data_IF_645237679822
#
_entry.id   IF_645237679822
#
_cell.length_a   1.000
_cell.length_b   1.000
_cell.length_c   1.000
_cell.angle_alpha   90.00
_cell.angle_beta   90.00
_cell.angle_gamma   90.00
#
_symmetry.space_group_name_H-M   'P 1'
#
loop_
_entity.id
_entity.type
_entity.pdbx_description
1 polymer ?
#
# COMPACT_ATOMS: atom_id res chain seq x y z
N UNK A 1 19.21 -62.39 -66.57
CA UNK A 1 19.47 -63.66 -65.64
C UNK A 1 18.98 -62.66 -64.90
N UNK A 2 17.68 -63.49 -63.74
CA UNK A 2 17.15 -63.24 -62.12
C UNK A 2 17.94 -62.02 -61.57
N UNK A 3 16.89 -61.56 -60.60
CA UNK A 3 15.57 -61.53 -60.07
C UNK A 3 15.11 -60.37 -59.30
N UNK A 4 13.87 -60.12 -58.92
CA UNK A 4 13.21 -59.72 -58.14
C UNK A 4 13.48 -58.24 -57.92
N UNK A 5 12.23 -57.59 -58.07
CA UNK A 5 11.65 -56.42 -57.36
C UNK A 5 10.90 -56.56 -55.49
N UNK A 6 11.08 -55.51 -55.17
CA UNK A 6 9.92 -54.94 -54.02
C UNK A 6 9.87 -53.24 -54.08
N UNK A 7 8.36 -52.55 -53.94
CA UNK A 7 8.54 -51.34 -54.37
C UNK A 7 7.75 -51.25 -53.10
N UNK A 8 7.74 -49.47 -52.70
CA UNK A 8 5.92 -49.03 -51.74
C UNK A 8 7.13 -48.69 -50.03
N UNK A 9 7.02 -47.42 -50.03
CA UNK A 9 5.77 -46.16 -50.16
C UNK A 9 6.24 -45.14 -49.14
N UNK A 10 6.40 -44.21 -49.97
CA UNK A 10 6.81 -42.40 -49.62
C UNK A 10 5.43 -41.97 -48.33
N UNK A 11 6.39 -41.58 -47.76
CA UNK A 11 5.56 -39.80 -47.28
C UNK A 11 6.47 -38.54 -46.95
N UNK A 12 6.27 -38.00 -48.11
CA UNK A 12 6.98 -36.50 -48.36
C UNK A 12 7.17 -35.38 -47.04
N UNK A 13 7.22 -34.43 -47.43
CA UNK A 13 7.53 -32.87 -46.93
C UNK A 13 8.16 -32.60 -45.48
N UNK A 14 8.49 -31.39 -44.87
CA UNK A 14 9.12 -30.12 -45.72
C UNK A 14 10.15 -29.55 -44.69
N UNK A 15 10.58 -28.59 -45.36
CA UNK A 15 11.06 -27.07 -45.09
C UNK A 15 11.59 -26.82 -43.57
N UNK A 16 12.87 -26.84 -43.86
CA UNK A 16 13.58 -25.52 -43.26
C UNK A 16 13.21 -24.94 -41.77
N UNK A 17 14.10 -25.23 -41.17
CA UNK A 17 14.40 -24.25 -39.47
C UNK A 17 15.20 -23.38 -39.94
N UNK A 18 14.82 -21.77 -39.83
CA UNK A 18 15.32 -20.91 -40.00
C UNK A 18 16.11 -20.81 -38.85
N UNK A 19 17.58 -19.96 -39.14
CA UNK A 19 18.36 -18.71 -38.56
C UNK A 19 18.41 -18.48 -37.38
N UNK A 20 18.96 -18.15 -36.55
CA UNK A 20 21.06 -17.97 -36.30
C UNK A 20 21.22 -17.61 -34.84
N UNK A 21 22.15 -18.06 -34.06
CA UNK A 21 23.03 -17.35 -33.30
C UNK A 21 24.07 -18.18 -32.96
N UNK A 22 25.61 -18.07 -33.81
CA UNK A 22 26.45 -18.19 -33.14
C UNK A 22 27.56 -18.05 -34.25
N UNK A 23 28.35 -16.55 -34.07
CA UNK A 23 29.19 -16.26 -35.25
C UNK A 23 30.17 -17.30 -35.41
N UNK A 24 30.26 -18.01 -36.39
CA UNK A 24 31.51 -18.69 -37.22
C UNK A 24 31.99 -17.44 -38.65
N UNK A 25 33.15 -16.77 -37.84
CA UNK A 25 33.66 -16.66 -38.81
C UNK A 25 35.01 -17.55 -39.84
N UNK A 26 34.92 -18.19 -41.04
CA UNK A 26 36.19 -18.83 -41.45
C UNK A 26 36.64 -17.79 -42.42
N UNK A 27 37.97 -17.46 -41.93
CA UNK A 27 39.18 -17.52 -42.45
C UNK A 27 39.95 -18.41 -43.95
N UNK A 28 40.08 -18.30 -44.91
CA UNK A 28 40.66 -19.98 -45.87
C UNK A 28 42.26 -19.08 -45.60
N UNK A 29 43.12 -19.82 -44.61
CA UNK A 29 44.60 -19.33 -44.86
C UNK A 29 45.02 -21.39 -45.55
N UNK A 30 44.89 -21.54 -46.91
CA UNK A 30 46.15 -22.26 -47.29
C UNK A 30 47.69 -22.20 -46.85
N UNK A 31 47.69 -22.90 -45.83
CA UNK A 31 48.38 -24.03 -45.68
C UNK A 31 48.40 -25.53 -44.97
N UNK A 32 48.07 -26.51 -45.27
CA UNK A 32 47.71 -27.54 -44.33
C UNK A 32 48.38 -27.91 -43.61
N UNK A 33 47.81 -27.96 -42.24
CA UNK A 33 48.01 -29.21 -40.85
C UNK A 33 47.29 -29.34 -40.28
N UNK A 34 46.04 -30.31 -39.38
CA UNK A 34 45.19 -29.92 -38.62
C UNK A 34 46.07 -30.37 -37.36
N UNK A 35 46.48 -29.31 -36.69
CA UNK A 35 46.82 -29.67 -35.42
C UNK A 35 45.47 -29.39 -34.50
N UNK A 36 44.87 -30.29 -33.51
CA UNK A 36 44.28 -30.34 -33.20
C UNK A 36 44.71 -29.78 -32.16
N UNK A 37 44.07 -27.99 -31.67
CA UNK A 37 44.17 -26.94 -30.51
C UNK A 37 42.87 -27.32 -30.16
N UNK A 38 42.88 -28.56 -28.61
CA UNK A 38 41.41 -28.16 -27.87
C UNK A 38 41.36 -27.03 -27.47
N UNK A 39 40.73 -26.29 -27.58
CA UNK A 39 40.27 -24.72 -27.17
C UNK A 39 38.99 -25.35 -26.39
N UNK A 40 39.38 -25.59 -24.95
CA UNK A 40 38.69 -25.46 -23.72
C UNK A 40 37.68 -24.13 -24.33
N UNK A 41 36.15 -24.61 -24.65
CA UNK A 41 35.49 -23.78 -24.50
C UNK A 41 35.44 -22.50 -23.22
N UNK A 42 34.84 -22.12 -23.02
CA UNK A 42 35.03 -21.14 -21.31
C UNK A 42 33.74 -22.07 -20.70
N UNK A 43 33.32 -22.82 -19.70
CA UNK A 43 32.64 -23.17 -19.10
C UNK A 43 31.19 -21.88 -18.81
N UNK A 44 30.57 -21.47 -19.34
CA UNK A 44 29.55 -20.94 -19.50
C UNK A 44 28.63 -21.08 -17.83
N UNK A 45 29.09 -21.17 -16.85
CA UNK A 45 28.70 -21.31 -15.61
C UNK A 45 26.98 -20.13 -15.67
N UNK A 46 25.99 -20.88 -16.52
CA UNK A 46 24.88 -20.38 -16.79
C UNK A 46 24.42 -20.57 -14.67
N UNK A 47 24.39 -19.59 -13.58
CA UNK A 47 24.15 -19.81 -12.70
C UNK A 47 22.76 -20.44 -12.11
N UNK A 48 22.92 -22.02 -11.99
CA UNK A 48 22.37 -22.93 -11.72
C UNK A 48 21.60 -22.80 -10.13
N UNK A 49 21.67 -22.08 -9.68
CA UNK A 49 21.21 -21.95 -8.07
C UNK A 49 19.86 -21.76 -7.95
N UNK A 50 18.93 -22.16 -7.11
CA UNK A 50 17.47 -21.36 -6.73
C UNK A 50 17.53 -19.91 -7.06
N UNK A 51 16.23 -19.68 -7.00
CA UNK A 51 15.70 -18.00 -6.85
C UNK A 51 14.61 -17.75 -6.77
N UNK A 52 14.33 -17.97 -5.08
CA UNK A 52 13.20 -17.53 -4.78
C UNK A 52 12.91 -16.20 -4.86
N UNK A 53 11.66 -15.70 -5.32
CA UNK A 53 10.60 -14.43 -5.19
C UNK A 53 9.68 -14.29 -4.72
N UNK A 54 9.08 -13.38 -3.54
CA UNK A 54 7.63 -13.24 -3.30
C UNK A 54 6.86 -12.40 -4.76
N UNK A 55 5.96 -13.41 -5.16
CA UNK A 55 4.94 -13.15 -6.37
C UNK A 55 4.21 -12.72 -5.77
N UNK A 56 3.23 -12.91 -4.45
CA UNK A 56 1.86 -12.32 -4.15
C UNK A 56 1.72 -12.05 -2.30
N UNK A 57 1.05 -11.27 -2.17
CA UNK A 57 1.05 -10.91 -1.13
C UNK A 57 -0.68 -11.06 -0.71
N UNK A 58 -1.86 -11.44 -0.11
CA UNK A 58 -2.94 -11.13 0.33
C UNK A 58 -3.03 -10.93 1.76
N UNK A 59 -3.98 -10.35 2.22
CA UNK A 59 -4.46 -9.93 3.58
C UNK A 59 -5.56 -10.42 4.09
N UNK A 60 -5.63 -10.91 5.31
CA UNK A 60 -6.91 -11.88 5.47
C UNK A 60 -7.30 -10.91 7.06
N UNK A 61 -8.45 -10.24 7.17
CA UNK A 61 -8.81 -9.56 6.47
C UNK A 61 -8.30 -8.47 4.90
N UNK A 62 -9.09 -8.12 4.04
CA UNK A 62 -8.04 -7.37 2.71
C UNK A 62 -7.94 -6.19 3.63
N UNK A 63 -8.07 -5.83 4.31
CA UNK A 63 -8.89 -4.16 5.28
C UNK A 63 -8.21 -4.73 6.93
N UNK A 64 -6.62 -4.89 7.08
CA UNK A 64 -6.75 -5.53 8.61
C UNK A 64 -7.37 -4.09 9.39
N UNK A 65 -8.14 -4.55 10.69
CA UNK A 65 -8.72 -3.48 11.08
C UNK A 65 -7.68 -2.93 12.46
N UNK A 66 -7.71 -1.75 12.70
CA UNK A 66 -6.51 -0.75 13.55
C UNK A 66 -6.96 -1.49 15.22
N UNK A 67 -5.84 -1.83 15.72
CA UNK A 67 -6.18 -2.26 16.79
C UNK A 67 -6.28 -3.87 17.23
N UNK A 68 -6.17 -4.49 15.86
CA UNK A 68 -6.66 -5.65 15.51
C UNK A 68 -5.00 -6.66 14.89
N UNK A 69 -5.17 -7.60 15.45
CA UNK A 69 -4.15 -9.03 14.49
C UNK A 69 -5.31 -9.36 13.14
N UNK A 70 -4.24 -9.55 12.16
CA UNK A 70 -4.64 -10.11 10.32
C UNK A 70 -3.96 -11.11 10.24
N UNK A 71 -3.90 -12.11 9.20
CA UNK A 71 -2.93 -12.74 8.70
C UNK A 71 -2.65 -12.42 7.33
N UNK A 72 -1.51 -12.77 6.81
CA UNK A 72 -1.34 -12.91 5.41
C UNK A 72 -0.71 -13.95 4.80
N UNK A 73 -1.37 -14.21 3.67
CA UNK A 73 -1.00 -15.29 2.79
C UNK A 73 0.26 -14.82 1.56
N UNK A 74 0.96 -15.39 1.69
CA UNK A 74 2.06 -14.83 1.00
C UNK A 74 2.73 -16.03 -0.06
N UNK A 75 3.05 -15.88 -1.07
CA UNK A 75 3.40 -16.52 -2.38
C UNK A 75 4.88 -16.38 -3.15
N UNK A 76 5.02 -17.15 -2.64
CA UNK A 76 6.81 -17.30 -2.79
C UNK A 76 7.01 -18.43 -4.34
N UNK A 77 7.86 -17.69 -4.95
CA UNK A 77 7.82 -19.08 -6.71
C UNK A 77 9.35 -18.96 -6.34
N UNK A 78 9.90 -20.45 -7.15
CA UNK A 78 11.38 -20.74 -7.29
C UNK A 78 11.41 -20.35 -8.46
N UNK A 79 12.49 -19.23 -9.48
CA UNK A 79 12.40 -18.59 -10.51
C UNK A 79 13.31 -19.12 -11.33
N UNK A 80 14.55 -19.83 -10.09
CA UNK A 80 15.77 -20.38 -10.43
C UNK A 80 15.47 -21.69 -11.52
N UNK A 81 16.98 -22.04 -11.84
CA UNK A 81 16.67 -23.84 -12.73
C UNK A 81 17.09 -24.48 -11.78
N UNK A 82 17.42 -24.93 -10.54
CA UNK A 82 17.43 -25.74 -9.61
C UNK A 82 16.42 -26.18 -8.93
N UNK A 83 15.97 -26.88 -7.93
CA UNK A 83 15.38 -26.85 -6.68
C UNK A 83 16.38 -26.34 -5.22
N UNK A 84 15.77 -25.72 -4.43
CA UNK A 84 16.59 -25.68 -3.33
C UNK A 84 15.47 -25.25 -2.04
N UNK A 85 16.24 -25.55 -1.00
CA UNK A 85 15.43 -25.04 0.46
C UNK A 85 14.95 -23.12 0.47
N UNK A 86 14.04 -22.45 0.34
CA UNK A 86 13.38 -21.61 0.71
C UNK A 86 13.62 -20.79 1.95
N UNK A 87 14.36 -21.73 2.87
CA UNK A 87 13.96 -20.99 4.58
C UNK A 87 13.44 -21.00 4.69
N UNK A 88 13.50 -20.16 5.87
CA UNK A 88 12.50 -19.54 6.39
C UNK A 88 11.65 -17.71 5.27
N UNK A 89 10.47 -17.83 5.55
CA UNK A 89 9.65 -16.95 5.36
C UNK A 89 9.37 -16.06 6.64
N UNK A 90 9.53 -14.69 6.24
CA UNK A 90 9.67 -13.80 7.95
C UNK A 90 8.80 -12.54 7.32
N UNK A 91 7.75 -12.28 7.96
CA UNK A 91 6.69 -10.79 7.49
C UNK A 91 6.23 -10.01 8.81
N UNK A 92 7.11 -8.31 8.25
CA UNK A 92 6.73 -7.94 9.14
C UNK A 92 5.18 -7.04 8.78
N UNK A 93 4.65 -6.36 9.97
CA UNK A 93 3.24 -5.85 9.84
C UNK A 93 4.03 -4.27 9.06
N UNK A 94 4.42 -4.11 9.36
CA UNK A 94 4.57 -2.34 8.98
C UNK A 94 6.50 -2.36 9.16
N UNK A 95 6.90 -2.42 8.06
CA UNK A 95 8.71 -2.33 7.41
C UNK A 95 8.70 -1.76 6.31
N UNK A 96 8.63 -0.74 5.80
CA UNK A 96 8.96 -0.27 4.53
C UNK A 96 10.09 -0.12 4.32
N UNK A 97 11.02 -0.34 4.52
CA UNK A 97 12.67 -0.19 4.15
C UNK A 97 13.12 -1.72 4.45
N UNK A 98 13.98 -2.10 3.09
CA UNK A 98 14.74 -3.16 3.32
C UNK A 98 14.90 -3.40 4.23
N UNK A 99 14.78 -5.47 4.18
CA UNK A 99 15.85 -5.53 5.14
C UNK A 99 17.00 -6.80 5.09
N UNK A 100 17.84 -6.45 5.67
CA UNK A 100 19.44 -7.72 6.05
C UNK A 100 18.82 -8.73 6.18
N UNK A 101 19.00 -9.73 6.14
CA UNK A 101 19.17 -11.46 5.96
C UNK A 101 19.23 -11.21 7.63
N UNK A 102 18.39 -12.22 8.03
CA UNK A 102 18.37 -12.06 9.86
C UNK A 102 18.00 -10.87 10.70
N UNK A 103 17.31 -10.08 10.12
CA UNK A 103 16.16 -8.62 10.42
C UNK A 103 15.24 -9.65 11.26
N UNK A 104 15.31 -9.08 13.23
CA UNK A 104 14.65 -9.36 13.75
C UNK A 104 13.12 -8.74 14.03
N UNK A 105 11.88 -9.25 14.99
CA UNK A 105 10.72 -8.84 14.45
C UNK A 105 9.75 -8.35 13.79
N UNK A 106 9.92 -9.64 13.46
CA UNK A 106 8.96 -10.32 12.06
C UNK A 106 8.54 -11.47 12.98
N UNK A 107 7.35 -12.34 11.88
CA UNK A 107 6.75 -13.31 12.38
C UNK A 107 7.45 -14.43 11.22
N UNK A 108 7.67 -15.64 11.19
CA UNK A 108 8.52 -16.31 10.48
C UNK A 108 7.41 -17.77 10.30
N UNK A 109 7.55 -18.69 9.05
CA UNK A 109 6.84 -19.79 8.70
C UNK A 109 8.04 -20.42 7.93
N UNK A 110 8.46 -21.68 8.42
CA UNK A 110 9.36 -22.87 7.54
C UNK A 110 8.73 -22.70 5.49
N UNK A 111 9.11 -22.42 4.72
CA UNK A 111 8.91 -22.60 3.39
C UNK A 111 9.31 -24.00 3.05
N UNK A 112 10.69 -24.86 3.20
CA UNK A 112 11.18 -25.90 2.72
C UNK A 112 11.53 -25.52 0.93
N UNK A 113 11.65 -27.27 0.69
CA UNK A 113 12.54 -27.15 -0.81
C UNK A 113 11.13 -26.68 -1.44
N UNK A 114 11.68 -26.09 -2.49
CA UNK A 114 10.82 -25.73 -3.77
C UNK A 114 11.35 -26.44 -5.11
N UNK A 115 11.04 -27.06 -5.71
CA UNK A 115 11.20 -26.92 -7.18
C UNK A 115 11.02 -25.93 -8.43
N UNK A 116 11.79 -25.99 -9.76
CA UNK A 116 12.10 -24.92 -10.26
C UNK A 116 11.00 -24.72 -11.09
N UNK A 117 10.12 -23.44 -11.00
CA UNK A 117 8.49 -22.86 -11.71
C UNK A 117 7.67 -23.34 -10.63
N UNK A 118 7.84 -23.81 -9.55
CA UNK A 118 6.90 -23.88 -8.48
C UNK A 118 6.81 -23.13 -7.13
N UNK A 119 5.24 -22.89 -7.38
CA UNK A 119 5.11 -22.00 -5.94
C UNK A 119 4.65 -22.36 -5.06
N UNK A 120 4.56 -21.60 -3.70
CA UNK A 120 3.93 -22.39 -2.57
C UNK A 120 3.49 -21.55 -1.66
N UNK A 121 2.42 -21.36 -1.08
CA UNK A 121 1.59 -20.03 -0.55
C UNK A 121 1.78 -20.70 0.96
N UNK A 122 2.08 -19.45 1.99
CA UNK A 122 1.84 -19.73 3.48
C UNK A 122 1.36 -19.04 3.76
N UNK A 123 0.35 -19.19 5.10
CA UNK A 123 -0.55 -18.34 5.88
C UNK A 123 0.81 -17.85 7.13
N UNK A 124 0.82 -16.46 7.23
CA UNK A 124 1.39 -15.96 8.86
C UNK A 124 0.11 -15.33 9.15
N UNK A 125 0.18 -15.54 10.43
CA UNK A 125 -0.87 -15.61 11.03
C UNK A 125 -0.65 -14.24 12.75
N UNK A 126 -1.61 -13.57 13.29
CA UNK A 126 -1.11 -12.41 14.15
C UNK A 126 -0.45 -11.14 14.02
N UNK A 127 -0.49 -11.30 12.73
CA UNK A 127 0.25 -9.79 12.31
C UNK A 127 -0.52 -8.62 13.20
N UNK A 128 0.17 -7.95 13.48
CA UNK A 128 -0.89 -6.76 14.64
C UNK A 128 -1.05 -5.44 13.62
N UNK A 129 -2.14 -4.98 13.22
CA UNK A 129 -2.63 -3.91 11.88
C UNK A 129 -1.90 -2.57 13.11
N UNK A 130 -1.35 -2.50 14.29
CA UNK A 130 -1.08 -1.29 14.60
C UNK A 130 -2.55 -0.39 15.04
N UNK A 131 -2.09 0.42 16.36
CA UNK A 131 -3.08 1.03 17.05
C UNK A 131 -3.54 1.86 15.89
N UNK A 132 -3.15 2.85 15.41
CA UNK A 132 -2.86 3.55 14.51
C UNK A 132 -3.75 3.21 13.04
N UNK A 133 -4.42 3.97 12.31
CA UNK A 133 -4.90 3.78 11.21
C UNK A 133 -4.04 4.48 10.08
N UNK A 134 -2.94 4.54 10.14
CA UNK A 134 -1.90 5.03 9.35
C UNK A 134 -1.67 4.21 8.13
N UNK A 135 -0.40 4.97 7.03
CA UNK A 135 -0.70 3.89 6.23
C UNK A 135 0.61 3.34 6.49
N UNK A 136 0.68 1.45 6.44
CA UNK A 136 1.20 0.66 6.38
C UNK A 136 2.03 -0.13 5.40
N UNK A 137 3.15 -1.08 5.64
CA UNK A 137 3.73 -1.16 4.63
C UNK A 137 4.26 -2.83 5.08
N UNK A 138 3.70 -3.69 5.04
CA UNK A 138 4.07 -5.33 5.23
C UNK A 138 4.90 -5.64 4.16
N UNK A 139 6.18 -5.94 4.78
CA UNK A 139 6.93 -7.05 4.26
C UNK A 139 6.99 -8.25 4.17
N UNK A 140 7.77 -9.16 3.52
CA UNK A 140 7.61 -10.57 3.30
C UNK A 140 8.95 -11.03 3.13
N UNK A 141 9.63 -11.61 3.46
CA UNK A 141 10.90 -11.53 2.93
C UNK A 141 11.30 -13.66 3.04
N UNK A 142 11.48 -13.88 1.76
CA UNK A 142 11.90 -15.08 1.84
C UNK A 142 13.37 -15.80 1.66
N UNK A 143 13.74 -16.91 2.18
CA UNK A 143 14.84 -17.29 2.51
C UNK A 143 15.40 -16.22 3.63
N UNK A 144 14.98 -15.53 4.15
CA UNK A 144 15.01 -14.46 5.84
C UNK A 144 16.30 -14.86 6.21
N UNK A 145 17.25 -16.05 6.15
CA UNK A 145 18.20 -16.04 7.25
C UNK A 145 19.33 -15.95 6.23
N UNK A 146 19.07 -15.96 4.74
CA UNK A 146 20.34 -15.86 3.50
C UNK A 146 21.03 -17.32 3.70
N UNK A 147 20.56 -18.43 4.02
CA UNK A 147 21.41 -19.67 4.29
C UNK A 147 21.63 -20.46 2.54
N UNK A 148 20.11 -19.81 1.64
CA UNK A 148 20.74 -21.10 0.56
C UNK A 148 21.42 -19.83 -0.54
N UNK A 149 22.07 -19.94 -0.87
CA UNK A 149 22.75 -19.15 -2.30
C UNK A 149 21.88 -19.48 -3.03
N UNK A 150 21.43 -18.23 -3.77
CA UNK A 150 20.41 -18.12 -4.89
C UNK A 150 21.24 -17.23 -6.59
N UNK A 151 20.46 -17.57 -6.78
CA UNK A 151 20.54 -16.46 -8.12
C UNK A 151 20.94 -14.98 -8.12
N UNK A 152 20.13 -14.54 -7.63
CA UNK A 152 20.04 -13.58 -6.92
C UNK A 152 19.16 -12.72 -5.57
N UNK A 153 19.89 -12.93 -5.07
CA UNK A 153 19.49 -12.43 -3.52
C UNK A 153 18.91 -11.07 -3.25
N UNK A 154 18.86 -10.11 -4.02
CA UNK A 154 18.22 -8.85 -4.07
C UNK A 154 17.12 -9.16 -4.34
N UNK A 155 16.18 -9.82 -4.76
CA UNK A 155 15.04 -10.15 -5.03
C UNK A 155 13.86 -10.90 -4.60
N UNK A 156 14.29 -11.30 -3.09
CA UNK A 156 13.70 -11.55 -1.81
C UNK A 156 12.38 -11.53 -1.18
N UNK A 157 12.55 -10.27 -1.32
CA UNK A 157 11.56 -9.43 -0.40
C UNK A 157 10.10 -8.61 -1.61
N UNK A 158 9.06 -8.98 -1.17
CA UNK A 158 8.12 -8.47 -1.51
C UNK A 158 7.18 -7.40 -0.22
N UNK A 159 6.77 -6.80 -1.50
CA UNK A 159 5.89 -5.46 0.07
C UNK A 159 4.63 -5.42 -0.41
N UNK A 160 3.51 -5.13 0.58
CA UNK A 160 2.03 -4.89 0.23
C UNK A 160 1.90 -3.72 1.58
N UNK A 161 1.27 -2.69 1.06
CA UNK A 161 0.46 -1.24 1.85
C UNK A 161 -0.44 -2.10 2.09
N UNK A 162 -1.01 -1.65 3.40
CA UNK A 162 -2.39 -1.37 3.85
C UNK A 162 -2.43 -0.31 4.98
N UNK A 163 -3.87 -0.10 5.80
CA UNK A 163 -4.21 0.99 6.38
C UNK A 163 -4.34 2.18 5.26
N UNK A 164 -4.95 3.10 6.23
CA UNK A 164 -4.92 4.65 5.50
C UNK A 164 -4.12 4.99 4.84
N UNK A 165 -4.26 5.80 3.16
CA UNK A 165 -2.90 6.45 3.41
C UNK A 165 -3.52 7.73 3.54
N UNK A 166 -2.95 8.71 4.72
CA UNK A 166 -3.66 9.93 5.27
C UNK A 166 -3.67 11.16 4.25
N UNK A 167 -5.05 11.01 3.17
CA UNK A 167 -5.77 12.08 3.18
C UNK A 167 -6.59 12.95 3.92
N UNK A 168 -6.21 14.02 4.56
CA UNK A 168 -6.59 14.46 5.57
C UNK A 168 -7.90 15.00 5.05
N UNK A 169 -7.69 15.57 3.81
CA UNK A 169 -9.22 16.24 3.03
C UNK A 169 -9.91 15.24 3.25
N UNK A 170 -9.72 14.08 2.30
CA UNK A 170 -10.90 13.12 2.48
C UNK A 170 -11.33 12.36 3.66
N UNK A 171 -10.18 12.70 4.55
CA UNK A 171 -11.32 12.04 5.94
C UNK A 171 -11.92 12.92 6.56
N UNK A 172 -11.63 14.52 6.97
CA UNK A 172 -12.20 15.70 7.31
C UNK A 172 -13.73 15.61 6.67
N UNK A 173 -13.88 15.48 5.36
CA UNK A 173 -15.19 15.57 4.82
C UNK A 173 -15.40 14.61 4.53
N UNK A 174 -15.37 13.37 5.08
CA UNK A 174 -15.71 12.09 5.01
C UNK A 174 -16.91 12.17 6.34
N UNK A 175 -16.49 12.44 6.84
CA UNK A 175 -16.56 12.91 9.21
C UNK A 175 -17.57 14.23 8.47
N UNK A 176 -17.97 15.19 8.08
CA UNK A 176 -18.48 16.73 7.92
C UNK A 176 -19.78 16.06 7.20
N UNK A 177 -19.39 15.42 5.92
CA UNK A 177 -20.77 15.44 4.97
C UNK A 177 -21.53 13.91 5.70
N UNK A 178 -21.09 13.39 6.70
CA UNK A 178 -21.52 12.24 7.26
C UNK A 178 -21.98 12.64 8.39
N UNK A 179 -21.83 13.09 9.20
CA UNK A 179 -21.83 13.20 10.41
C UNK A 179 -21.88 12.28 11.40
N UNK A 180 -21.69 10.96 11.04
CA UNK A 180 -20.71 9.85 11.84
C UNK A 180 -19.71 10.12 12.62
N UNK A 181 -19.13 9.20 13.92
CA UNK A 181 -18.43 9.10 14.74
C UNK A 181 -17.08 9.18 13.70
N UNK A 182 -17.03 8.20 13.00
CA UNK A 182 -16.04 7.57 12.42
C UNK A 182 -16.45 7.90 10.94
N UNK A 183 -15.50 8.08 10.15
CA UNK A 183 -15.46 8.85 9.07
C UNK A 183 -15.56 7.18 8.37
N UNK A 184 -17.07 7.27 7.54
CA UNK A 184 -18.06 5.92 6.71
C UNK A 184 -16.75 5.78 5.62
N UNK A 185 -16.17 4.47 5.99
CA UNK A 185 -15.36 3.53 4.92
C UNK A 185 -15.71 4.20 3.35
N UNK A 186 -16.92 3.91 2.92
CA UNK A 186 -16.93 4.05 1.81
C UNK A 186 -17.00 4.59 1.41
N UNK A 187 -17.52 5.99 2.18
CA UNK A 187 -17.16 7.65 1.49
C UNK A 187 -15.84 7.74 1.64
N UNK A 188 -15.26 8.23 2.41
CA UNK A 188 -13.81 8.28 2.78
C UNK A 188 -12.71 7.83 1.50
N UNK A 189 -13.26 6.50 1.29
CA UNK A 189 -12.48 5.91 -0.24
C UNK A 189 -13.32 6.62 -1.13
N UNK A 190 -14.09 6.93 -1.51
CA UNK A 190 -14.48 7.56 -2.62
C UNK A 190 -13.90 8.56 -2.62
N UNK A 191 -13.76 9.75 -1.79
CA UNK A 191 -13.46 10.91 -1.80
C UNK A 191 -11.87 10.54 -1.89
N UNK A 192 -11.40 10.19 -0.98
CA UNK A 192 -10.07 9.89 -1.53
C UNK A 192 -9.03 9.59 -2.65
N UNK A 193 -10.04 8.67 -3.30
CA UNK A 193 -9.95 8.27 -5.10
C UNK A 193 -10.22 9.38 -6.31
N UNK A 194 -11.04 10.33 -5.82
CA UNK A 194 -11.53 11.11 -6.36
C UNK A 194 -10.42 12.37 -6.57
N UNK A 195 -9.95 12.89 -5.20
CA UNK A 195 -9.21 13.76 -4.78
C UNK A 195 -7.68 13.37 -5.11
N UNK A 196 -7.53 12.14 -4.80
CA UNK A 196 -6.49 11.61 -5.93
C UNK A 196 -6.35 11.83 -7.17
N UNK A 197 -7.68 11.36 -8.05
CA UNK A 197 -7.56 11.53 -9.16
C UNK A 197 -7.90 13.08 -9.76
N UNK A 198 -8.60 13.90 -9.20
CA UNK A 198 -8.39 15.52 -9.66
C UNK A 198 -6.67 16.00 -9.51
N UNK A 199 -6.42 16.16 -8.84
CA UNK A 199 -5.19 16.55 -8.39
C UNK A 199 -3.75 16.17 -9.13
N UNK A 200 -3.89 14.62 -9.09
CA UNK A 200 -3.31 14.06 -10.40
C UNK A 200 -3.11 14.20 -11.96
N UNK A 201 -4.81 15.24 -12.26
CA UNK A 201 -5.19 15.43 -13.55
C UNK A 201 -4.80 16.78 -13.79
N UNK A 202 -5.28 17.68 -12.31
CA UNK A 202 -5.44 19.29 -12.32
C UNK A 202 -4.13 19.38 -11.42
N UNK A 203 -2.73 19.73 -11.70
CA UNK A 203 -2.03 19.62 -10.83
C UNK A 203 -2.01 21.07 -10.08
N UNK A 204 -2.37 22.39 -10.96
CA UNK A 204 -2.98 23.81 -9.94
C UNK A 204 -3.65 23.50 -8.72
N UNK A 205 -4.41 22.38 -8.49
CA UNK A 205 -5.17 22.36 -7.17
C UNK A 205 -4.89 21.38 -6.27
N UNK A 206 -3.09 21.26 -6.98
CA UNK A 206 -2.98 19.92 -5.71
C UNK A 206 -2.37 20.25 -4.80
N UNK A 207 -2.18 21.50 -4.41
CA UNK A 207 -1.54 22.13 -3.10
C UNK A 207 -2.97 22.70 -2.54
N UNK A 208 -4.07 22.48 -3.01
CA UNK A 208 -5.60 22.96 -2.49
C UNK A 208 -5.81 22.07 -1.11
N UNK A 209 -6.16 22.24 0.24
CA UNK A 209 -6.40 21.56 1.31
C UNK A 209 -7.57 21.76 1.55
N UNK A 210 -8.54 21.04 2.37
CA UNK A 210 -9.74 21.45 2.94
C UNK A 210 -9.30 22.07 4.53
N UNK A 211 -10.13 23.29 4.94
CA UNK A 211 -9.95 23.71 5.71
C UNK A 211 -10.75 23.53 6.75
N UNK A 212 -10.15 22.90 7.62
CA UNK A 212 -11.47 22.33 8.89
C UNK A 212 -12.11 23.11 9.51
N UNK A 213 -13.44 22.74 10.16
CA UNK A 213 -13.94 23.31 11.05
C UNK A 213 -13.66 23.24 12.36
N UNK A 214 -12.94 22.11 12.95
CA UNK A 214 -12.36 21.44 13.98
C UNK A 214 -11.69 20.80 13.81
N UNK A 215 -10.98 20.59 14.85
CA UNK A 215 -9.29 19.52 15.29
C UNK A 215 -9.72 18.45 15.57
N UNK A 216 -9.26 17.37 14.18
CA UNK A 216 -9.93 15.84 14.57
C UNK A 216 -9.66 15.54 15.87
N UNK A 217 -10.92 14.29 16.33
CA UNK A 217 -10.50 14.20 17.69
C UNK A 217 -10.17 14.83 18.54
N UNK A 218 -10.13 15.84 19.10
CA UNK A 218 -10.21 16.86 19.92
C UNK A 218 -11.37 17.71 20.31
N UNK A 219 -11.66 17.52 21.39
CA UNK A 219 -12.59 18.18 22.53
C UNK A 219 -12.20 19.27 23.46
N UNK A 220 -12.42 20.48 23.87
CA UNK A 220 -12.11 21.58 24.59
C UNK A 220 -13.35 20.84 25.53
N UNK A 221 -12.81 20.70 27.26
CA UNK A 221 -13.44 20.07 28.01
C UNK A 221 -13.23 20.77 29.68
N UNK A 222 -13.81 20.62 30.53
CA UNK A 222 -13.76 20.43 31.82
C UNK A 222 -13.71 19.22 32.33
N UNK A 223 -12.32 18.14 32.33
CA UNK A 223 -12.72 16.54 32.56
C UNK A 223 -11.96 16.53 33.61
N UNK A 224 -12.52 15.51 34.76
CA UNK A 224 -12.14 14.92 35.72
C UNK A 224 -10.95 14.07 35.81
N UNK A 225 -9.98 13.14 36.74
CA UNK A 225 -9.54 12.10 36.49
C UNK A 225 -10.68 10.83 36.56
N UNK A 226 -11.85 10.79 36.92
CA UNK A 226 -12.71 10.04 37.40
C UNK A 226 -13.01 10.03 35.72
N UNK A 227 -13.14 10.34 34.85
CA UNK A 227 -13.84 10.53 33.85
C UNK A 227 -12.72 10.16 32.82
N UNK A 228 -12.18 10.33 33.12
CA UNK A 228 -10.38 9.97 32.34
C UNK A 228 -10.39 8.92 32.10
N UNK A 229 -10.06 7.83 33.47
CA UNK A 229 -10.46 6.92 33.93
C UNK A 229 -11.27 5.94 33.13
N UNK A 230 -12.76 6.51 32.82
CA UNK A 230 -13.91 5.89 32.72
C UNK A 230 -13.97 5.75 30.64
N UNK A 231 -13.26 6.83 30.43
CA UNK A 231 -13.47 7.45 28.99
C UNK A 231 -11.89 6.31 28.32
N UNK A 232 -11.02 6.27 29.15
CA UNK A 232 -9.87 5.54 28.85
C UNK A 232 -10.37 3.93 28.80
N UNK A 233 -11.13 3.59 29.80
CA UNK A 233 -11.98 1.67 29.56
C UNK A 233 -12.29 2.11 28.49
N UNK A 234 -12.97 3.09 28.21
CA UNK A 234 -14.05 2.88 26.95
C UNK A 234 -13.79 2.53 25.57
N UNK A 235 -14.10 2.28 24.81
CA UNK A 235 -13.95 2.15 22.98
C UNK A 235 -13.13 3.33 22.83
N UNK A 236 -13.63 4.32 23.47
CA UNK A 236 -13.35 6.02 23.16
C UNK A 236 -11.91 6.32 23.42
N UNK A 237 -11.07 5.43 24.58
CA UNK A 237 -10.09 5.71 24.65
C UNK A 237 -8.93 5.13 23.82
N UNK A 238 -7.09 5.10 23.87
CA UNK A 238 -7.23 6.55 24.94
C UNK A 238 -7.23 7.65 24.45
N UNK A 239 -7.30 8.18 25.87
CA UNK A 239 -7.01 10.15 25.58
C UNK A 239 -5.93 10.66 26.04
N UNK A 240 -5.45 11.56 25.49
CA UNK A 240 -4.65 12.49 25.82
C UNK A 240 -5.04 13.73 26.76
N UNK A 241 -4.86 14.44 27.61
CA UNK A 241 -5.34 15.25 28.34
C UNK A 241 -4.27 16.82 28.50
N UNK A 242 -4.27 17.52 27.97
CA UNK A 242 -3.62 19.29 28.04
C UNK A 242 -4.66 19.68 28.77
N UNK A 243 -4.21 19.96 30.11
CA UNK A 243 -5.01 21.43 30.68
C UNK A 243 -4.32 22.96 30.53
N UNK A 244 -5.25 23.33 29.85
CA UNK A 244 -5.23 24.97 29.15
C UNK A 244 -5.01 25.81 30.46
N UNK A 245 -6.53 25.53 31.03
CA UNK A 245 -6.17 26.27 32.18
C UNK A 245 -7.24 25.76 33.81
N UNK A 246 -7.58 26.37 34.65
CA UNK A 246 -8.34 25.71 35.83
C UNK A 246 -9.44 25.43 35.08
N UNK A 247 -10.00 25.94 34.67
CA UNK A 247 -11.56 25.24 33.97
C UNK A 247 -11.16 24.60 32.64
N UNK A 248 -10.55 24.63 31.74
CA UNK A 248 -10.31 24.27 30.60
C UNK A 248 -9.22 22.95 29.95
N UNK A 249 -9.79 21.66 29.28
CA UNK A 249 -8.84 20.95 29.45
C UNK A 249 -9.21 21.18 28.06
N UNK A 250 -7.61 20.56 26.69
CA UNK A 250 -7.53 20.02 25.83
C UNK A 250 -7.63 18.60 25.73
N UNK A 251 -8.83 17.48 25.25
CA UNK A 251 -8.78 16.43 25.65
C UNK A 251 -8.49 15.79 24.14
N UNK A 252 -7.48 14.76 23.83
CA UNK A 252 -6.98 14.16 22.11
C UNK A 252 -7.18 12.91 22.71
N UNK A 253 -7.96 12.36 21.50
CA UNK A 253 -8.55 11.13 21.54
C UNK A 253 -7.48 10.39 19.86
N UNK A 254 -7.13 9.17 20.75
CA UNK A 254 -6.56 8.83 19.66
C UNK A 254 -6.99 8.26 18.13
N UNK A 255 -8.17 8.44 18.06
CA UNK A 255 -8.82 8.44 16.90
C UNK A 255 -9.82 9.26 16.10
N UNK A 256 -9.75 10.01 14.86
CA UNK A 256 -10.33 10.97 14.01
C UNK A 256 -11.64 11.14 14.52
N UNK A 257 -12.08 10.98 15.59
CA UNK A 257 -13.60 11.03 16.04
C UNK A 257 -14.26 12.52 15.86
N UNK A 258 -15.35 12.21 15.09
CA UNK A 258 -16.10 13.68 14.58
C UNK A 258 -16.37 14.39 16.20
N UNK A 259 -16.07 15.78 16.39
CA UNK A 259 -15.94 16.44 17.74
C UNK A 259 -17.59 16.54 18.07
N UNK A 260 -18.53 16.82 17.05
CA UNK A 260 -19.75 17.20 17.22
C UNK A 260 -20.70 15.92 17.74
N UNK A 261 -19.84 14.65 17.38
CA UNK A 261 -20.87 13.40 17.98
C UNK A 261 -19.95 13.19 19.36
N UNK A 262 -18.66 13.28 19.02
CA UNK A 262 -18.05 13.22 20.41
C UNK A 262 -18.99 13.75 21.89
N UNK A 263 -18.41 15.24 21.85
CA UNK A 263 -19.37 15.90 22.40
C UNK A 263 -20.56 15.11 23.28
N UNK A 264 -21.65 15.08 22.35
CA UNK A 264 -23.00 14.16 22.83
C UNK A 264 -22.55 13.18 23.21
N UNK A 265 -21.42 11.97 22.96
CA UNK A 265 -21.63 10.87 23.91
C UNK A 265 -20.66 11.37 25.23
N UNK A 266 -19.81 12.18 25.06
CA UNK A 266 -19.23 12.05 26.49
C UNK A 266 -20.32 13.38 27.49
N UNK A 267 -21.13 13.73 27.37
CA UNK A 267 -22.13 14.26 27.86
C UNK A 267 -23.21 13.08 28.30
N UNK A 268 -23.34 12.33 27.47
CA UNK A 268 -24.29 11.31 27.69
C UNK A 268 -23.67 10.01 28.19
N UNK A 269 -22.43 9.89 28.43
CA UNK A 269 -21.93 7.84 28.65
C UNK A 269 -21.01 8.09 29.77
N UNK A 270 -20.26 10.26 30.03
CA UNK A 270 -19.27 9.90 30.70
C UNK A 270 -19.60 11.68 32.12
N UNK A 271 -20.52 11.79 31.82
CA UNK A 271 -21.33 13.59 32.49
C UNK A 271 -20.15 14.07 32.13
N UNK A 272 -19.50 14.68 31.09
CA UNK A 272 -18.31 15.61 30.77
C UNK A 272 -19.53 16.28 30.11
N UNK A 273 -20.20 17.52 30.97
CA UNK A 273 -20.87 18.74 30.92
C UNK A 273 -20.59 19.56 30.22
N UNK A 274 -19.72 20.31 30.00
CA UNK A 274 -18.71 21.81 30.00
C UNK A 274 -17.61 21.00 28.67
N UNK A 275 -18.15 20.64 27.94
CA UNK A 275 -17.78 19.73 26.42
C UNK A 275 -17.55 21.01 25.37
N UNK A 276 -16.83 21.23 24.64
CA UNK A 276 -17.06 22.29 22.99
C UNK A 276 -16.11 21.32 21.90
N UNK A 277 -16.23 21.47 20.61
CA UNK A 277 -15.67 21.11 19.29
C UNK A 277 -14.34 21.94 19.85
N UNK A 278 -13.17 21.96 19.40
CA UNK A 278 -12.04 22.74 19.02
C UNK A 278 -11.81 23.27 18.16
N UNK A 279 -12.75 24.18 18.00
CA UNK A 279 -12.99 25.09 16.94
C UNK A 279 -11.45 25.57 16.40
N UNK A 280 -11.18 24.99 14.56
CA UNK A 280 -9.78 26.43 14.24
C UNK A 280 -10.57 27.85 14.10
N UNK A 281 -9.75 28.69 14.41
CA UNK A 281 -9.96 29.93 14.22
C UNK A 281 -8.89 30.37 12.70
N UNK A 282 -9.98 31.57 11.68
CA UNK A 282 -9.92 32.02 10.28
C UNK A 282 -10.91 31.17 9.83
N UNK A 283 -10.28 31.08 8.21
CA UNK A 283 -10.59 30.81 7.06
C UNK A 283 -9.08 30.23 6.49
N UNK A 284 -9.90 29.54 5.01
CA UNK A 284 -9.00 29.12 3.78
C UNK A 284 -8.83 28.57 3.47
N UNK A 285 -8.34 27.84 1.92
CA UNK A 285 -8.69 26.94 0.82
C UNK A 285 -9.82 26.20 1.95
N UNK A 286 -10.51 25.52 0.44
CA UNK A 286 -12.18 25.07 0.97
C UNK A 286 -12.08 23.67 -0.46
N UNK A 287 -12.60 22.55 0.16
CA UNK A 287 -12.25 21.16 -0.95
C UNK A 287 -14.19 21.05 -0.35
N UNK A 288 -15.27 21.10 -0.90
CA UNK A 288 -16.28 20.35 -0.63
C UNK A 288 -17.11 19.72 -2.16
N UNK A 289 -18.15 18.51 -1.50
CA UNK A 289 -17.87 17.73 -2.71
C UNK A 289 -19.81 17.52 -2.38
N UNK A 290 -20.58 17.94 -3.36
CA UNK A 290 -21.92 18.02 -3.25
C UNK A 290 -22.51 16.33 -3.68
N UNK A 291 -23.41 15.33 -3.02
CA UNK A 291 -23.48 14.37 -3.31
C UNK A 291 -24.48 13.86 -4.61
N UNK A 292 -25.52 15.12 -4.77
CA UNK A 292 -26.34 15.16 -5.43
C UNK A 292 -26.28 15.35 -6.58
N UNK A 293 -24.79 16.72 -7.23
CA UNK A 293 -24.80 16.58 -8.13
C UNK A 293 -23.09 15.98 -8.69
N UNK A 294 -22.78 15.17 -7.97
CA UNK A 294 -21.28 14.50 -7.77
C UNK A 294 -20.33 15.76 -8.38
N UNK A 295 -20.28 16.85 -7.60
CA UNK A 295 -19.09 18.33 -8.08
C UNK A 295 -18.88 17.93 -6.73
N UNK A 296 -17.41 18.19 -7.23
CA UNK A 296 -16.34 18.83 -6.14
C UNK A 296 -15.90 20.16 -6.44
N UNK A 297 -15.94 20.69 -5.18
CA UNK A 297 -15.77 22.01 -5.76
C UNK A 297 -14.14 22.29 -4.73
N UNK A 298 -13.24 22.97 -5.38
CA UNK A 298 -12.09 23.51 -4.94
C UNK A 298 -12.01 24.80 -4.90
N UNK A 299 -11.81 25.93 -4.22
CA UNK A 299 -11.55 26.75 -3.59
C UNK A 299 -9.66 26.82 -3.05
N UNK A 300 -9.03 28.13 -3.80
CA UNK A 300 -8.18 28.85 -3.30
C UNK A 300 -8.38 30.04 -2.82
N UNK A 301 -8.15 30.14 -1.76
CA UNK A 301 -8.36 31.42 -0.64
C UNK A 301 -7.22 32.32 -0.10
N UNK A 302 -7.49 33.72 -0.11
CA UNK A 302 -6.18 34.51 0.44
C UNK A 302 -7.15 36.07 0.90
N UNK A 303 -5.67 36.49 1.52
CA UNK A 303 -6.23 37.69 1.99
C UNK A 303 -6.40 37.88 3.76
N UNK A 304 -7.65 38.18 4.40
CA UNK A 304 -7.65 38.38 5.18
C UNK A 304 -7.65 36.92 5.68
N UNK A 305 -7.68 36.13 5.67
CA UNK A 305 -7.88 34.51 6.04
C UNK A 305 -8.27 34.61 7.65
N UNK A 306 -7.54 35.17 8.21
CA UNK A 306 -7.72 35.21 9.83
C UNK A 306 -9.26 35.64 9.89
N UNK A 307 -9.58 36.58 9.67
CA UNK A 307 -10.84 37.13 9.40
C UNK A 307 -11.98 36.76 8.53
N UNK A 308 -11.56 35.76 7.72
CA UNK A 308 -12.13 35.11 6.65
C UNK A 308 -11.72 35.51 5.56
N UNK A 309 -12.02 34.74 4.39
CA UNK A 309 -10.46 35.09 3.25
C UNK A 309 -11.56 35.91 2.29
N UNK A 310 -11.18 36.90 1.73
CA UNK A 310 -11.30 38.20 0.81
C UNK A 310 -11.45 38.17 -0.61
N UNK A 311 -10.65 36.98 -1.17
CA UNK A 311 -10.73 36.36 -2.27
C UNK A 311 -10.36 35.17 -2.33
N UNK A 312 -10.85 34.59 -3.24
CA UNK A 312 -11.50 32.78 -3.75
C UNK A 312 -11.24 33.15 -5.20
N UNK A 313 -10.80 31.64 -5.61
CA UNK A 313 -10.75 31.24 -7.08
C UNK A 313 -11.04 29.81 -6.75
N UNK A 314 -11.97 29.22 -7.82
CA UNK A 314 -12.90 28.07 -7.85
C UNK A 314 -12.72 27.26 -8.92
N UNK A 315 -12.76 25.90 -8.86
CA UNK A 315 -12.78 25.44 -9.54
C UNK A 315 -13.48 23.98 -9.38
N UNK A 316 -14.40 23.98 -10.10
CA UNK A 316 -15.66 23.11 -9.88
C UNK A 316 -15.15 21.54 -10.79
N UNK A 317 -15.01 19.76 -10.58
CA UNK A 317 -14.89 19.10 -11.29
C UNK A 317 -16.33 17.81 -10.92
N UNK A 318 -15.85 16.82 -12.16
CA UNK A 318 -17.04 15.77 -11.73
C UNK A 318 -16.12 14.66 -11.99
N UNK A 319 -16.01 13.31 -11.24
CA UNK A 319 -15.53 12.47 -11.25
C UNK A 319 -16.51 11.17 -12.04
N UNK A 320 -15.95 10.56 -13.03
CA UNK A 320 -16.86 9.43 -13.45
C UNK A 320 -16.38 8.07 -12.51
N UNK A 321 -17.08 7.06 -12.45
CA UNK A 321 -17.16 5.65 -12.06
C UNK A 321 -15.75 4.93 -12.07
N UNK A 322 -15.05 5.40 -13.73
CA UNK A 322 -13.82 5.00 -13.75
C UNK A 322 -12.72 5.76 -13.52
N UNK A 323 -12.76 6.47 -12.86
CA UNK A 323 -12.03 7.79 -12.40
C UNK A 323 -11.95 9.05 -13.34
N UNK A 324 -12.48 8.54 -14.48
CA UNK A 324 -11.50 10.52 -15.14
C UNK A 324 -12.53 11.43 -14.94
N UNK A 325 -11.63 12.28 -14.90
CA UNK A 325 -12.10 13.63 -14.22
C UNK A 325 -12.38 14.63 -15.45
N UNK A 326 -13.25 15.71 -15.26
CA UNK A 326 -13.67 16.45 -15.88
C UNK A 326 -13.70 17.83 -15.54
N UNK A 327 -13.12 18.58 -15.69
CA UNK A 327 -13.38 20.17 -14.97
C UNK A 327 -14.49 20.66 -16.05
N UNK A 328 -15.56 21.03 -15.17
CA UNK A 328 -16.79 21.76 -15.67
C UNK A 328 -16.63 23.07 -15.57
N UNK A 329 -15.82 23.78 -15.23
CA UNK A 329 -16.17 25.31 -14.59
C UNK A 329 -14.63 25.81 -14.05
N UNK A 330 -14.46 27.42 -14.01
CA UNK A 330 -13.15 27.77 -12.85
C UNK A 330 -13.64 29.21 -13.02
N UNK A 331 -13.64 29.60 -11.78
CA UNK A 331 -13.79 31.41 -11.68
C UNK A 331 -13.64 31.97 -10.49
#
# INVERSE_FOLDING_TARGET
>A
MMEKSILLLLSLLSSSVLAEQNGLYLYDDREGNPKASATVLPEITEDSNPDFVVTAITLIPASPKNGSTFKAKVTVKNKGMTSGDAGLLTVWADKPTSRNCRADGGKSKSVGAINPGVRKTLTVDGLFAGADGGQKTLRAFVDSLCATDEADDNNNQGLKAYGRSEDGDAELMALELSGALLPPRTLYLQLRNDLMAIRQAYPVVKDIHHFPLWRLGEVLAKITSKQIAQINASELGPITVEHLTDELDDVRFALPYNPMVLITLLRSRFGVVESDPNIIFGDGDRISFNPSSRIYTFSQDWGDCPAGCIYHHYWDFTVSSTGLVTLLREY
#
